data_IF_033146837506
#
_entry.id   IF_033146837506
#
_cell.length_a   1.000
_cell.length_b   1.000
_cell.length_c   1.000
_cell.angle_alpha   90.00
_cell.angle_beta   90.00
_cell.angle_gamma   90.00
#
_symmetry.space_group_name_H-M   'P 1'
#
loop_
_entity.id
_entity.type
_entity.pdbx_description
1 polymer ?
#
# COMPACT_ATOMS: atom_id res chain seq x y z
N UNK A 1 -30.07 -5.62 -3.30
CA UNK A 1 -29.17 -6.10 -4.51
C UNK A 1 -27.86 -6.12 -3.76
N UNK A 2 -26.97 -6.97 -2.99
CA UNK A 2 -25.77 -6.93 -2.69
C UNK A 2 -24.51 -7.89 -3.83
N UNK A 3 -24.35 -7.17 -4.31
CA UNK A 3 -22.85 -7.61 -5.85
C UNK A 3 -21.85 -8.17 -5.37
N UNK A 4 -21.79 -9.80 -4.70
CA UNK A 4 -20.34 -9.70 -4.01
C UNK A 4 -19.80 -9.91 -5.54
N UNK A 5 -18.70 -8.83 -5.65
CA UNK A 5 -18.04 -8.70 -6.85
C UNK A 5 -16.69 -9.59 -5.84
N UNK A 6 -16.68 -11.44 -6.93
CA UNK A 6 -15.47 -12.37 -6.56
C UNK A 6 -14.64 -11.38 -6.36
N UNK A 7 -13.99 -11.23 -5.64
CA UNK A 7 -11.91 -11.12 -4.95
C UNK A 7 -11.11 -11.85 -6.37
N UNK A 8 -10.68 -11.40 -7.29
CA UNK A 8 -9.84 -11.77 -8.05
C UNK A 8 -8.46 -12.29 -7.63
N UNK A 9 -8.21 -11.95 -6.46
CA UNK A 9 -7.32 -12.58 -5.53
C UNK A 9 -7.77 -14.11 -5.10
N UNK A 10 -8.94 -14.24 -4.32
CA UNK A 10 -9.29 -15.58 -4.18
C UNK A 10 -9.91 -16.44 -5.17
N UNK A 11 -9.85 -15.84 -6.94
CA UNK A 11 -10.19 -16.48 -7.59
C UNK A 11 -8.53 -17.32 -8.15
N UNK A 12 -7.54 -16.58 -7.89
CA UNK A 12 -6.47 -16.98 -7.94
C UNK A 12 -5.95 -17.95 -7.51
N UNK A 13 -5.81 -17.46 -6.26
CA UNK A 13 -5.76 -18.55 -4.98
C UNK A 13 -6.48 -20.12 -4.97
N UNK A 14 -7.88 -20.03 -5.42
CA UNK A 14 -8.41 -21.16 -5.49
C UNK A 14 -8.39 -22.00 -7.11
N UNK A 15 -8.24 -21.55 -8.01
CA UNK A 15 -6.71 -21.96 -9.08
C UNK A 15 -5.73 -22.72 -9.28
N UNK A 16 -4.69 -21.44 -8.65
CA UNK A 16 -3.24 -21.70 -8.37
C UNK A 16 -2.79 -23.04 -7.95
N UNK A 17 -3.42 -23.48 -6.23
CA UNK A 17 -4.12 -24.63 -5.60
C UNK A 17 -4.32 -25.64 -6.16
N UNK A 18 -5.38 -25.59 -7.09
CA UNK A 18 -5.61 -27.14 -8.09
C UNK A 18 -4.82 -27.06 -8.95
N UNK A 19 -4.18 -26.34 -9.48
CA UNK A 19 -2.83 -26.91 -10.42
C UNK A 19 -1.82 -26.99 -10.47
N UNK A 20 -1.65 -26.97 -8.96
CA UNK A 20 -0.05 -27.66 -8.23
C UNK A 20 -0.34 -28.46 -7.46
N UNK A 21 -1.92 -29.00 -7.20
CA UNK A 21 -2.02 -30.39 -6.75
C UNK A 21 -1.50 -31.33 -8.27
N UNK A 22 -1.82 -31.26 -9.14
CA UNK A 22 -1.89 -31.89 -10.29
C UNK A 22 -0.19 -32.62 -10.58
N UNK A 23 0.28 -30.98 -10.78
CA UNK A 23 2.03 -31.42 -10.74
C UNK A 23 2.79 -31.89 -9.92
N UNK A 24 2.40 -32.61 -9.28
CA UNK A 24 3.45 -33.87 -8.23
C UNK A 24 4.59 -33.11 -7.05
N UNK A 25 4.33 -33.39 -5.95
CA UNK A 25 5.01 -32.95 -4.73
C UNK A 25 7.08 -33.09 -5.66
N UNK A 26 7.17 -33.20 -6.26
CA UNK A 26 8.60 -33.49 -6.25
C UNK A 26 9.05 -32.28 -6.83
N UNK A 27 9.91 -30.76 -6.27
CA UNK A 27 10.49 -30.26 -6.30
C UNK A 27 9.72 -28.64 -6.08
N UNK A 28 9.55 -28.29 -4.78
CA UNK A 28 9.44 -26.79 -4.71
C UNK A 28 10.46 -25.95 -5.32
N UNK A 29 10.77 -26.10 -6.52
CA UNK A 29 12.02 -24.85 -6.87
C UNK A 29 11.85 -23.61 -6.43
N UNK A 30 12.83 -22.82 -6.41
CA UNK A 30 13.06 -21.64 -5.59
C UNK A 30 12.31 -20.70 -6.15
N UNK A 31 12.09 -20.36 -7.04
CA UNK A 31 10.95 -20.03 -7.93
C UNK A 31 9.70 -20.20 -7.62
N UNK A 32 9.13 -21.13 -7.35
CA UNK A 32 7.89 -21.65 -6.77
C UNK A 32 8.01 -21.02 -5.27
N UNK A 33 8.87 -21.28 -4.54
CA UNK A 33 8.99 -20.36 -3.22
C UNK A 33 8.70 -19.25 -3.36
N UNK A 34 9.60 -18.42 -4.06
CA UNK A 34 9.19 -16.89 -4.12
C UNK A 34 8.01 -16.66 -4.67
N UNK A 35 7.66 -17.65 -5.82
CA UNK A 35 6.26 -17.13 -6.03
C UNK A 35 5.24 -16.50 -4.88
N UNK A 36 4.87 -18.09 -4.27
CA UNK A 36 4.05 -18.57 -3.27
C UNK A 36 4.12 -17.23 -1.98
N UNK A 37 5.52 -16.48 -1.55
CA UNK A 37 5.80 -15.76 -0.66
C UNK A 37 5.75 -14.04 -1.76
N UNK A 38 5.48 -14.22 -2.50
CA UNK A 38 5.29 -12.78 -3.35
C UNK A 38 3.43 -13.15 -3.61
N UNK A 39 2.76 -14.16 -3.26
CA UNK A 39 1.21 -14.44 -3.43
C UNK A 39 0.53 -14.41 -2.05
N UNK A 40 1.32 -14.53 -0.99
CA UNK A 40 0.89 -14.12 0.74
C UNK A 40 0.19 -12.83 0.36
N UNK A 41 -0.85 -12.45 1.69
CA UNK A 41 -1.35 -11.20 1.63
C UNK A 41 -0.93 -10.41 2.06
N UNK A 42 -0.34 -9.25 1.82
CA UNK A 42 0.50 -8.57 1.99
C UNK A 42 -0.31 -7.38 2.45
N UNK A 43 0.09 -6.47 3.38
CA UNK A 43 -0.43 -5.53 4.05
C UNK A 43 0.67 -4.53 4.75
N UNK A 44 0.37 -3.07 4.94
CA UNK A 44 0.87 -1.99 5.45
C UNK A 44 0.95 -1.97 6.53
N UNK A 45 1.72 -2.24 7.60
CA UNK A 45 1.59 -2.09 9.04
C UNK A 45 2.10 -0.78 9.78
N UNK A 46 3.17 0.03 9.40
CA UNK A 46 3.55 0.99 9.67
C UNK A 46 3.88 1.78 8.41
N UNK A 47 3.91 3.13 8.75
CA UNK A 47 4.33 4.50 8.23
C UNK A 47 5.11 5.19 8.52
N UNK A 48 6.64 5.94 8.33
CA UNK A 48 7.13 6.48 8.94
C UNK A 48 7.36 8.14 7.78
N UNK A 49 7.69 8.95 8.61
CA UNK A 49 8.17 10.18 7.45
C UNK A 49 9.84 10.23 8.32
N UNK A 50 10.53 10.05 7.74
CA UNK A 50 11.84 10.40 7.77
C UNK A 50 12.65 11.59 7.05
N UNK A 51 13.33 12.44 8.17
CA UNK A 51 13.82 13.83 7.30
C UNK A 51 15.47 13.48 7.98
N UNK A 52 16.47 14.55 7.45
CA UNK A 52 17.77 14.36 8.18
C UNK A 52 17.76 15.64 9.18
N UNK A 53 16.88 16.74 8.07
CA UNK A 53 16.93 18.08 8.73
C UNK A 53 15.54 18.75 8.45
N UNK A 54 14.88 19.87 9.71
CA UNK A 54 13.76 20.33 9.12
C UNK A 54 13.49 20.59 7.33
N UNK A 55 14.30 21.73 7.42
CA UNK A 55 14.07 22.09 5.76
C UNK A 55 14.49 21.38 4.89
N UNK A 56 15.08 19.99 4.61
CA UNK A 56 15.65 19.09 3.73
C UNK A 56 14.58 18.38 3.20
N UNK A 57 14.82 17.44 2.04
CA UNK A 57 13.82 16.46 1.35
C UNK A 57 13.53 15.48 2.56
N UNK A 58 11.93 14.85 2.38
CA UNK A 58 11.29 13.95 3.04
C UNK A 58 10.92 12.67 2.62
N UNK A 59 11.50 11.71 3.29
CA UNK A 59 11.11 10.48 2.42
C UNK A 59 10.21 9.44 3.36
N UNK A 60 9.13 8.73 2.95
CA UNK A 60 8.00 8.06 3.43
C UNK A 60 8.43 6.85 3.45
N UNK A 61 8.48 5.72 4.77
CA UNK A 61 9.13 4.31 4.67
C UNK A 61 7.24 3.81 5.11
N UNK A 62 7.00 2.60 4.11
CA UNK A 62 6.15 2.08 4.15
C UNK A 62 6.53 0.64 4.78
N UNK A 63 6.56 -0.08 5.61
CA UNK A 63 6.48 -1.41 6.23
C UNK A 63 5.41 -2.04 6.28
N UNK A 64 5.77 -3.61 5.66
CA UNK A 64 4.40 -4.69 5.41
C UNK A 64 5.17 -5.92 6.76
N UNK A 65 3.12 -6.29 6.42
CA UNK A 65 3.96 -7.97 7.06
C UNK A 65 4.55 -8.48 7.00
N UNK A 66 5.72 -8.25 5.61
CA UNK A 66 6.10 -9.87 5.55
C UNK A 66 7.96 -9.14 5.30
N UNK A 67 7.94 -7.98 6.11
CA UNK A 67 9.08 -7.59 6.30
C UNK A 67 9.82 -7.03 5.47
N UNK A 68 9.33 -6.66 4.21
CA UNK A 68 9.21 -5.55 2.97
C UNK A 68 9.18 -3.88 3.83
N UNK A 69 10.25 -3.13 3.21
CA UNK A 69 10.03 -1.84 3.38
C UNK A 69 9.84 -0.55 2.04
N UNK A 70 9.09 -0.48 1.81
CA UNK A 70 9.37 0.88 0.61
C UNK A 70 9.42 1.73 0.68
N UNK A 71 9.95 2.59 0.08
CA UNK A 71 10.78 3.90 0.36
C UNK A 71 10.14 4.59 -1.07
N UNK A 72 9.49 6.38 -0.34
CA UNK A 72 9.46 6.97 -0.89
C UNK A 72 9.44 8.55 -1.04
N UNK A 73 9.92 9.24 -1.74
CA UNK A 73 10.62 10.70 -1.81
C UNK A 73 9.91 11.50 -2.33
N UNK A 74 9.29 12.83 -1.18
CA UNK A 74 8.75 14.04 -1.57
C UNK A 74 9.65 15.23 -1.16
N UNK A 75 8.95 16.27 -2.27
CA UNK A 75 9.78 17.46 -1.91
C UNK A 75 9.72 18.58 -0.42
N UNK A 76 10.98 19.93 -0.42
CA UNK A 76 11.19 19.93 1.07
C UNK A 76 9.60 20.78 1.05
N UNK A 77 8.75 20.87 1.88
CA UNK A 77 7.85 21.29 2.40
C UNK A 77 7.88 20.62 3.80
N UNK A 78 7.22 21.56 5.29
CA UNK A 78 7.94 20.37 6.13
C UNK A 78 6.71 20.11 7.18
N UNK A 79 5.98 20.67 8.36
CA UNK A 79 5.23 20.08 8.88
C UNK A 79 3.87 19.81 8.40
N UNK A 80 3.49 20.98 6.95
CA UNK A 80 2.30 20.57 6.38
C UNK A 80 2.01 18.88 5.47
N UNK A 81 3.56 18.66 5.13
CA UNK A 81 3.66 17.48 4.62
C UNK A 81 3.45 16.22 5.54
N UNK A 82 4.00 16.11 6.84
CA UNK A 82 3.60 15.62 7.75
C UNK A 82 2.24 15.51 8.34
N UNK A 83 1.44 16.25 8.25
CA UNK A 83 -0.07 16.33 8.42
C UNK A 83 -0.73 15.61 7.19
N UNK A 84 -0.38 16.10 6.28
CA UNK A 84 -1.26 15.46 4.49
C UNK A 84 -0.73 13.55 5.17
N UNK A 85 0.54 13.22 5.70
CA UNK A 85 0.73 12.40 5.21
C UNK A 85 0.27 11.56 6.85
N UNK A 86 -0.16 11.92 7.38
CA UNK A 86 -1.09 11.12 9.08
C UNK A 86 -2.20 11.03 8.55
N UNK A 87 -3.16 11.60 7.75
CA UNK A 87 -4.34 12.02 6.76
C UNK A 87 -4.45 10.78 6.12
N UNK A 88 -3.14 10.54 5.05
CA UNK A 88 -4.02 9.76 3.95
C UNK A 88 -2.89 7.88 5.25
N UNK A 89 -2.29 8.39 5.74
CA UNK A 89 -1.99 6.87 6.72
C UNK A 89 -3.21 6.31 6.73
N UNK A 90 -4.23 6.70 8.18
CA UNK A 90 -5.24 6.11 7.93
C UNK A 90 -5.91 5.40 7.03
N UNK A 91 -5.85 5.72 6.06
CA UNK A 91 -6.14 5.30 4.66
C UNK A 91 -5.42 3.92 4.35
N UNK A 92 -3.93 3.99 4.44
CA UNK A 92 -3.00 3.28 3.60
C UNK A 92 -3.05 2.10 4.69
N UNK A 93 -3.12 2.40 5.91
CA UNK A 93 -2.61 1.02 6.88
C UNK A 93 -3.96 -0.12 6.44
N UNK A 94 -3.20 -1.48 6.85
CA UNK A 94 -4.13 -2.50 6.71
C UNK A 94 -4.30 -3.08 4.95
N UNK A 95 -3.79 -1.65 3.96
CA UNK A 95 -4.37 -2.21 2.54
C UNK A 95 -3.01 -2.68 1.82
N UNK A 96 -3.12 -3.79 0.87
CA UNK A 96 -1.99 -4.24 0.34
C UNK A 96 -1.21 -3.33 -0.72
N UNK A 97 -0.09 -2.99 -0.34
CA UNK A 97 0.71 -1.93 -1.20
C UNK A 97 0.86 -2.52 -2.87
N UNK A 98 0.49 -3.34 -3.18
CA UNK A 98 0.73 -4.13 -4.68
C UNK A 98 -0.80 -3.39 -5.07
N UNK A 99 -2.03 -2.82 -4.82
CA UNK A 99 -3.50 -1.91 -5.34
C UNK A 99 -2.78 -0.58 -5.69
N UNK A 100 -1.51 -0.36 -6.75
CA UNK A 100 -0.86 0.79 -6.45
C UNK A 100 -1.94 1.82 -6.85
N UNK A 101 -2.55 1.40 -8.04
CA UNK A 101 -3.50 2.46 -8.92
C UNK A 101 -4.82 2.85 -8.10
N UNK A 102 -5.34 1.98 -6.81
CA UNK A 102 -6.47 1.81 -6.30
C UNK A 102 -6.09 2.91 -5.54
N UNK A 103 -5.13 2.47 -4.61
CA UNK A 103 -4.89 3.73 -3.64
C UNK A 103 -4.21 4.67 -3.88
N UNK A 104 -3.60 5.18 -5.65
CA UNK A 104 -3.40 6.44 -5.80
C UNK A 104 -4.98 7.07 -6.18
N UNK A 105 -5.59 6.35 -6.59
CA UNK A 105 -7.03 6.72 -6.83
C UNK A 105 -7.70 7.87 -5.81
N UNK A 106 -7.67 6.34 -4.96
CA UNK A 106 -8.47 7.36 -3.59
C UNK A 106 -7.91 8.26 -2.62
N UNK A 107 -6.55 8.52 -2.64
CA UNK A 107 -5.57 9.48 -2.11
C UNK A 107 -6.10 10.36 -3.40
N UNK A 108 -5.54 10.48 -4.68
CA UNK A 108 -5.91 11.63 -5.36
C UNK A 108 -7.40 12.07 -5.35
N UNK A 109 -8.18 11.38 -5.16
CA UNK A 109 -9.89 12.18 -5.00
C UNK A 109 -10.04 12.30 -3.18
N UNK A 110 -9.69 11.98 -2.41
CA UNK A 110 -9.77 12.38 -1.39
C UNK A 110 -8.72 13.99 -1.13
N UNK A 111 -7.16 14.08 -2.00
CA UNK A 111 -5.96 15.77 -2.49
C UNK A 111 -7.71 16.38 -3.03
N UNK A 112 -7.64 16.25 -4.29
CA UNK A 112 -8.76 16.98 -5.02
C UNK A 112 -9.87 17.68 -4.40
N UNK A 113 -10.60 17.10 -3.61
CA UNK A 113 -11.34 17.52 -2.40
C UNK A 113 -10.91 19.31 -1.69
N UNK A 114 -9.83 18.70 -1.50
CA UNK A 114 -8.89 19.47 -0.54
C UNK A 114 -8.10 21.05 -1.29
N UNK A 115 -8.33 20.91 -2.76
CA UNK A 115 -7.32 22.34 -3.19
C UNK A 115 -7.82 23.37 -3.00
N UNK A 116 -9.06 23.58 -2.92
CA UNK A 116 -9.92 24.54 -2.75
C UNK A 116 -10.96 24.66 -1.62
N UNK A 117 -10.63 25.60 -0.18
CA UNK A 117 -11.20 25.63 0.76
C UNK A 117 -10.91 23.89 1.58
N UNK A 118 -9.09 23.44 1.43
CA UNK A 118 -8.86 22.85 2.05
C UNK A 118 -8.26 22.89 3.67
N UNK A 119 -7.13 22.78 4.10
CA UNK A 119 -6.67 22.89 5.19
C UNK A 119 -6.76 24.45 5.88
N UNK A 120 -6.54 25.44 4.94
CA UNK A 120 -6.61 26.83 5.39
C UNK A 120 -8.37 26.95 5.56
N UNK A 121 -9.32 26.63 4.93
CA UNK A 121 -10.61 26.93 5.61
C UNK A 121 -11.07 26.34 7.23
N UNK A 122 -10.18 24.73 7.47
CA UNK A 122 -10.78 23.76 8.45
C UNK A 122 -10.40 24.50 9.62
N UNK A 123 -9.37 25.07 9.33
CA UNK A 123 -8.28 25.55 11.17
C UNK A 123 -8.76 26.98 11.08
N UNK A 124 -9.75 27.57 10.46
CA UNK A 124 -9.86 28.82 10.85
C UNK A 124 -11.73 28.77 11.63
#
# INVERSE_FOLDING_TARGET
>A
MNHNHGNRREFFRTAGIGFLAVMGTGMIKPETAAAIDNAEPMKITKIDAVRFKKDWQMWVRLYTNNGIVGIGETYPRTESQIGALKDFSRMLLGRDPRDIERIWRDMYGQASFNVTGGAEMRII
#
